data_IF_947428928000
#
_entry.id   IF_947428928000
#
_cell.length_a   1.000
_cell.length_b   1.000
_cell.length_c   1.000
_cell.angle_alpha   90.00
_cell.angle_beta   90.00
_cell.angle_gamma   90.00
#
_symmetry.space_group_name_H-M   'P 1'
#
loop_
_entity.id
_entity.type
_entity.pdbx_description
1 polymer ?
#
# COMPACT_ATOMS: atom_id res chain seq x y z
N UNK A 1 -4.77 19.26 12.37
CA UNK A 1 -4.00 18.35 12.26
C UNK A 1 -4.89 17.49 11.75
N UNK A 2 -4.45 16.15 11.06
CA UNK A 2 -5.59 15.31 10.15
C UNK A 2 -4.84 13.93 11.11
N UNK A 3 -3.71 13.26 10.32
CA UNK A 3 -3.33 11.97 10.83
C UNK A 3 -1.61 12.17 10.92
N UNK A 4 -1.33 13.21 10.48
CA UNK A 4 0.39 13.75 10.47
C UNK A 4 1.27 12.76 9.30
N UNK A 5 0.29 11.85 8.43
CA UNK A 5 1.19 11.32 7.45
C UNK A 5 0.42 12.41 6.20
N UNK A 6 1.20 12.06 5.07
CA UNK A 6 1.25 12.58 3.82
C UNK A 6 1.62 11.78 2.35
N UNK A 7 0.87 12.07 1.44
CA UNK A 7 0.93 11.57 0.42
C UNK A 7 -0.24 10.28 -0.14
N UNK A 8 -0.53 10.27 -1.36
CA UNK A 8 -1.21 9.01 -2.04
C UNK A 8 -0.64 7.48 -1.69
N UNK A 9 -1.45 6.56 -1.91
CA UNK A 9 -1.17 5.26 -1.77
C UNK A 9 -0.62 4.42 -3.04
N UNK A 10 -0.96 5.53 -4.49
CA UNK A 10 -1.49 5.33 -5.87
C UNK A 10 -0.59 6.34 -6.35
N UNK A 11 -0.42 6.03 -7.54
CA UNK A 11 0.05 7.13 -8.79
C UNK A 11 -1.25 8.56 -8.99
N UNK A 12 -2.25 6.71 -8.92
CA UNK A 12 -4.07 7.05 -9.22
C UNK A 12 -4.83 7.61 -8.33
N UNK A 13 -4.89 8.22 -7.26
CA UNK A 13 -5.36 8.66 -6.16
C UNK A 13 -6.97 8.57 -6.43
N UNK A 14 -7.75 8.82 -7.33
CA UNK A 14 -8.67 9.23 -8.00
C UNK A 14 -9.20 8.11 -8.52
N UNK A 15 -8.42 6.79 -9.07
CA UNK A 15 -8.89 5.61 -9.62
C UNK A 15 -9.21 4.25 -8.94
N UNK A 16 -10.01 3.98 -9.23
CA UNK A 16 -10.17 2.28 -8.02
C UNK A 16 -9.77 1.14 -8.92
N UNK A 17 -8.75 0.57 -8.43
CA UNK A 17 -8.38 -0.12 -9.51
C UNK A 17 -6.96 -1.02 -7.97
N UNK A 18 -6.60 -2.04 -8.40
CA UNK A 18 -5.61 -2.98 -7.70
C UNK A 18 -3.83 -1.96 -7.00
N UNK A 19 -3.64 -1.20 -7.78
CA UNK A 19 -2.27 -0.12 -7.50
C UNK A 19 -2.20 0.01 -6.21
N UNK A 20 -2.90 -0.17 -5.10
CA UNK A 20 -2.35 -0.58 -4.03
C UNK A 20 -1.62 -1.53 -3.67
N UNK A 21 -2.00 -2.61 -3.75
CA UNK A 21 -1.34 -4.17 -3.77
C UNK A 21 -0.01 -3.68 -4.61
N UNK A 22 -0.33 -3.31 -5.56
CA UNK A 22 0.90 -3.83 -6.53
C UNK A 22 2.21 -3.21 -5.69
N UNK A 23 1.75 -1.64 -5.73
CA UNK A 23 2.19 -0.85 -4.97
C UNK A 23 3.24 -1.37 -3.63
N UNK A 24 2.14 -2.20 -2.44
CA UNK A 24 3.16 -2.46 -1.51
C UNK A 24 3.74 -3.53 -1.96
N UNK A 25 3.52 -4.70 -2.67
CA UNK A 25 4.62 -5.70 -3.37
C UNK A 25 6.17 -5.22 -3.71
N UNK A 26 5.90 -3.87 -4.60
CA UNK A 26 6.83 -2.80 -5.18
C UNK A 26 8.70 -2.50 -3.88
N UNK A 27 7.38 -2.52 -3.22
CA UNK A 27 7.84 -1.70 -1.54
C UNK A 27 8.29 -0.08 -2.00
N UNK A 28 8.79 0.77 -1.13
CA UNK A 28 8.67 1.87 -1.01
C UNK A 28 8.83 2.85 -2.30
N UNK A 29 8.31 3.96 -2.90
CA UNK A 29 8.79 4.60 -3.62
C UNK A 29 8.36 6.19 -2.94
N UNK A 30 9.31 7.14 -3.61
CA UNK A 30 9.29 8.34 -3.07
C UNK A 30 8.06 8.88 -3.74
N UNK A 31 7.47 9.67 -3.21
CA UNK A 31 6.12 10.59 -2.94
C UNK A 31 4.86 9.25 -2.89
N UNK A 32 4.93 8.48 -2.69
CA UNK A 32 3.98 6.96 -2.20
C UNK A 32 4.24 7.03 -0.79
N UNK A 33 2.81 6.64 0.15
CA UNK A 33 2.71 6.40 0.85
C UNK A 33 2.45 5.24 1.36
N UNK A 34 3.13 4.44 2.58
CA UNK A 34 2.79 3.14 2.83
C UNK A 34 3.01 3.35 4.22
N UNK A 35 1.58 3.36 5.35
CA UNK A 35 1.64 2.83 6.64
C UNK A 35 2.76 1.87 6.71
N UNK A 36 2.42 1.74 9.11
CA UNK A 36 3.06 0.66 9.64
C UNK A 36 2.28 -0.24 9.09
N UNK A 37 0.89 0.30 9.49
CA UNK A 37 -0.17 -1.03 9.16
C UNK A 37 -0.46 -1.45 7.65
N UNK A 38 -0.16 -1.10 6.57
CA UNK A 38 0.10 -1.47 5.36
C UNK A 38 0.87 -2.25 5.02
N UNK A 39 2.01 -2.09 5.50
CA UNK A 39 3.51 -3.02 5.74
C UNK A 39 2.71 -4.42 6.78
N UNK A 40 2.29 -4.25 7.61
CA UNK A 40 1.95 -5.55 8.44
C UNK A 40 1.17 -6.61 8.07
N UNK A 41 0.52 -6.01 6.53
CA UNK A 41 -0.22 -7.28 5.40
C UNK A 41 0.93 -7.93 4.80
N UNK A 42 1.84 -7.64 4.45
CA UNK A 42 3.30 -8.32 4.13
C UNK A 42 4.41 -9.31 4.94
N UNK A 43 4.06 -8.51 6.32
CA UNK A 43 4.68 -9.47 7.18
C UNK A 43 3.66 -10.77 8.27
N UNK A 44 2.85 -10.39 7.68
CA UNK A 44 1.84 -11.65 8.38
C UNK A 44 1.25 -12.63 7.54
N UNK A 45 2.14 -13.82 7.48
CA UNK A 45 1.42 -15.16 6.40
C UNK A 45 0.32 -15.44 6.22
N UNK A 46 -0.48 -14.95 6.60
CA UNK A 46 -2.00 -14.93 6.46
C UNK A 46 -2.68 -14.04 6.02
N UNK A 47 -1.94 -12.77 6.01
CA UNK A 47 -2.24 -11.53 4.51
C UNK A 47 -1.28 -11.46 3.45
N UNK A 48 -0.25 -11.99 3.79
CA UNK A 48 0.57 -11.92 2.65
C UNK A 48 -0.37 -12.39 1.35
N UNK A 49 -0.71 -13.92 1.80
CA UNK A 49 -1.10 -14.22 0.55
C UNK A 49 -2.30 -13.51 -0.52
N UNK A 50 -3.41 -12.64 0.33
CA UNK A 50 -3.97 -11.62 -0.04
C UNK A 50 -3.83 -10.43 -0.84
N UNK A 51 -2.61 -10.03 -0.27
CA UNK A 51 -1.60 -8.96 -1.02
C UNK A 51 -1.36 -9.65 -2.64
N UNK A 52 -0.47 -10.88 -2.20
CA UNK A 52 0.01 -11.80 -3.73
C UNK A 52 -1.21 -12.06 -4.40
N UNK A 53 -2.36 -12.18 -4.43
CA UNK A 53 -3.29 -12.47 -4.81
C UNK A 53 -4.43 -11.17 -5.79
N UNK A 54 -3.88 -10.09 -4.80
CA UNK A 54 -4.57 -9.05 -5.30
C UNK A 54 -3.83 -7.87 -5.63
N UNK A 55 -2.37 -8.16 -6.32
CA UNK A 55 -1.43 -7.05 -6.32
C UNK A 55 -1.47 -7.68 -7.64
#
# INVERSE_FOLDING_TARGET
ERSGFEGPWTSNPLIFDNSYFIELVTGEKEGLLQLPSDKALLADPSFAVYVQKYA
#
